data_IF_403641835971
#
_entry.id   IF_403641835971
#
_cell.length_a   1.000
_cell.length_b   1.000
_cell.length_c   1.000
_cell.angle_alpha   90.00
_cell.angle_beta   90.00
_cell.angle_gamma   90.00
#
_symmetry.space_group_name_H-M   'P 1'
#
loop_
_entity.id
_entity.type
_entity.pdbx_description
1 polymer ?
#
# COMPACT_ATOMS: atom_id res chain seq x y z
N UNK A 1 -9.87 10.26 2.75
CA UNK A 1 -9.09 9.29 1.94
C UNK A 1 -8.35 9.18 2.14
N UNK A 2 -6.78 8.13 1.18
CA UNK A 2 -5.67 8.13 1.48
C UNK A 2 -4.82 7.83 0.85
N UNK A 3 -3.41 8.43 0.45
CA UNK A 3 -2.26 8.16 -0.69
C UNK A 3 -2.29 6.74 -0.59
N UNK A 4 -1.93 6.55 -1.65
CA UNK A 4 -1.66 4.70 -2.13
C UNK A 4 -0.23 4.66 -0.98
N UNK A 5 0.03 3.36 -0.66
CA UNK A 5 1.33 3.02 0.06
C UNK A 5 2.43 2.46 -1.38
N UNK A 6 3.56 2.88 -0.86
CA UNK A 6 4.15 2.27 -1.75
C UNK A 6 4.21 0.36 -1.69
N UNK A 7 4.59 -0.30 -3.35
CA UNK A 7 3.82 -1.38 -3.27
C UNK A 7 4.75 -2.41 -2.14
N UNK A 8 6.09 -1.67 -1.82
CA UNK A 8 7.10 -2.63 -1.15
C UNK A 8 6.49 -2.65 0.52
N UNK A 9 5.89 -1.09 1.11
CA UNK A 9 5.26 -1.18 1.82
C UNK A 9 3.60 -2.90 2.10
N UNK A 10 3.28 -2.38 1.19
CA UNK A 10 1.88 -3.41 0.78
C UNK A 10 2.35 -4.67 0.92
N UNK A 11 3.46 -4.52 0.54
CA UNK A 11 3.65 -6.65 0.10
C UNK A 11 4.48 -6.61 2.00
N UNK A 12 4.82 -5.99 2.35
CA UNK A 12 5.52 -6.16 3.74
C UNK A 12 4.19 -7.00 4.70
N UNK A 13 3.39 -6.10 4.25
CA UNK A 13 2.04 -5.89 5.19
C UNK A 13 1.19 -7.09 4.61
N UNK A 14 1.43 -7.16 3.63
CA UNK A 14 0.37 -8.63 3.50
C UNK A 14 1.08 -10.17 3.92
N UNK A 15 2.46 -10.13 4.06
CA UNK A 15 3.58 -10.90 4.23
C UNK A 15 2.87 -11.15 5.76
N UNK A 16 3.16 -10.17 6.48
CA UNK A 16 3.09 -9.85 8.47
C UNK A 16 1.93 -10.68 8.73
N UNK A 17 1.01 -10.23 7.50
CA UNK A 17 -0.75 -10.36 7.89
C UNK A 17 -1.00 -12.23 7.14
N UNK A 18 -0.12 -12.31 6.56
CA UNK A 18 -0.20 -14.12 6.39
C UNK A 18 -0.56 -15.27 7.03
N UNK A 19 -1.12 -16.08 6.99
CA UNK A 19 -1.61 -17.21 7.82
C UNK A 19 -2.76 -16.73 9.37
N UNK A 20 -3.09 -15.17 9.67
CA UNK A 20 -3.98 -14.65 10.06
C UNK A 20 -4.72 -14.05 9.91
N UNK A 21 -4.57 -13.04 9.04
CA UNK A 21 -6.00 -12.31 8.37
C UNK A 21 -5.75 -13.04 6.69
N UNK A 22 -4.92 -13.30 6.05
CA UNK A 22 -4.85 -13.82 4.19
C UNK A 22 -4.44 -15.30 4.74
N UNK A 23 -4.98 -15.90 3.31
CA UNK A 23 -4.09 -17.35 3.33
C UNK A 23 -2.90 -16.74 2.91
N UNK A 24 -1.58 -17.44 3.60
CA UNK A 24 -0.23 -17.28 3.26
C UNK A 24 0.22 -17.44 1.96
N UNK A 25 -0.51 -18.64 1.19
CA UNK A 25 -0.41 -19.45 -0.57
C UNK A 25 -0.63 -18.07 -1.32
N UNK A 26 -1.78 -17.84 -1.07
CA UNK A 26 -2.66 -16.67 -2.06
C UNK A 26 -1.95 -15.30 -1.62
N UNK A 27 -1.28 -14.77 -0.60
CA UNK A 27 -0.57 -13.75 -0.76
C UNK A 27 0.64 -14.17 -1.29
N UNK A 28 1.52 -15.05 -1.43
CA UNK A 28 3.12 -15.77 -1.97
C UNK A 28 2.74 -15.58 -3.75
N UNK A 29 1.60 -15.94 -3.76
CA UNK A 29 1.12 -16.59 -5.28
C UNK A 29 0.43 -15.09 -5.83
N UNK A 30 0.06 -13.72 -5.10
CA UNK A 30 -0.12 -12.86 -5.77
C UNK A 30 1.07 -11.78 -6.23
N UNK A 31 2.22 -11.84 -5.12
CA UNK A 31 3.48 -10.91 -4.94
C UNK A 31 4.24 -11.14 -6.02
N UNK A 32 4.23 -12.19 -6.26
CA UNK A 32 4.84 -13.64 -7.76
C UNK A 32 4.72 -13.25 -8.58
N UNK A 33 3.16 -13.43 -8.76
CA UNK A 33 2.21 -12.96 -10.44
C UNK A 33 2.96 -11.29 -10.42
N UNK A 34 2.30 -10.29 -9.46
CA UNK A 34 2.43 -9.20 -9.64
C UNK A 34 3.88 -8.34 -10.33
N UNK A 35 5.09 -9.05 -9.45
CA UNK A 35 6.74 -9.17 -9.93
C UNK A 35 6.52 -9.65 -11.29
N UNK A 36 6.47 -10.86 -11.62
CA UNK A 36 6.33 -11.27 -12.78
C UNK A 36 5.81 -10.63 -13.78
N UNK A 37 5.02 -10.10 -13.52
CA UNK A 37 3.86 -9.02 -14.50
C UNK A 37 4.94 -7.47 -14.97
N UNK A 38 5.73 -7.42 -13.51
CA UNK A 38 6.48 -5.90 -13.79
C UNK A 38 5.66 -4.94 -13.23
N UNK A 39 4.50 -5.60 -12.60
CA UNK A 39 3.65 -4.18 -12.28
C UNK A 39 4.03 -3.37 -10.97
N UNK A 40 3.98 -2.37 -11.27
CA UNK A 40 4.38 -1.30 -10.27
C UNK A 40 2.66 -0.15 -10.10
N UNK A 41 2.49 -0.35 -8.46
CA UNK A 41 1.27 0.10 -7.74
C UNK A 41 1.65 1.17 -6.52
N UNK A 42 0.30 2.12 -6.19
CA UNK A 42 0.59 3.04 -5.30
C UNK A 42 1.92 3.96 -5.85
N UNK A 43 2.31 5.28 -4.61
CA UNK A 43 3.04 6.00 -4.81
C UNK A 43 3.32 6.65 -5.60
N UNK A 44 2.48 6.52 -6.54
CA UNK A 44 2.56 7.64 -7.93
C UNK A 44 2.27 6.87 -9.39
N UNK A 45 1.83 5.29 -9.32
CA UNK A 45 1.73 4.65 -10.32
C UNK A 45 0.39 4.22 -10.81
N UNK A 46 -0.17 5.30 -10.13
CA UNK A 46 -1.80 5.54 -9.65
C UNK A 46 -2.59 5.89 -11.59
N UNK A 47 -2.84 5.04 -12.18
CA UNK A 47 -3.79 4.98 -14.01
C UNK A 47 -4.97 6.16 -13.62
N UNK A 48 -5.31 6.17 -12.38
CA UNK A 48 -6.49 6.96 -12.15
C UNK A 48 -6.34 8.00 -11.17
N UNK A 49 -5.52 9.05 -11.19
CA UNK A 49 -5.60 10.28 -10.30
C UNK A 49 -6.75 10.87 -9.48
N UNK A 50 -7.72 10.97 -8.69
CA UNK A 50 -8.59 11.28 -8.05
C UNK A 50 -8.36 12.75 -8.02
N UNK A 51 -9.00 13.53 -8.29
CA UNK A 51 -9.29 14.95 -8.27
C UNK A 51 -9.93 15.16 -6.76
N UNK A 52 -8.77 15.53 -5.64
CA UNK A 52 -9.39 15.61 -4.36
C UNK A 52 -9.37 17.08 -4.16
N UNK A 53 -10.51 17.99 -2.98
CA UNK A 53 -10.31 19.65 -2.93
C UNK A 53 -8.91 19.54 -2.27
N UNK A 54 -8.42 18.63 -1.46
CA UNK A 54 -6.98 18.31 -0.63
C UNK A 54 -6.21 17.13 -0.85
N UNK A 55 -5.08 17.20 -0.91
CA UNK A 55 -4.29 16.27 -0.93
C UNK A 55 -4.67 15.09 0.14
N UNK A 56 -4.57 13.67 0.39
CA UNK A 56 -5.52 12.58 0.91
C UNK A 56 -3.89 12.80 2.10
N UNK A 57 -4.29 12.59 3.07
CA UNK A 57 -4.12 12.35 4.62
C UNK A 57 -2.46 11.17 4.18
N UNK A 58 -1.41 11.06 4.47
CA UNK A 58 -0.60 10.24 4.67
C UNK A 58 -0.95 8.67 5.94
N UNK A 59 -1.46 9.36 6.88
CA UNK A 59 -1.42 8.51 8.29
C UNK A 59 -2.93 8.49 8.53
N UNK A 60 -3.13 7.34 9.21
CA UNK A 60 -4.43 6.77 9.98
C UNK A 60 -5.59 5.20 9.71
N UNK A 61 -6.39 5.23 10.36
CA UNK A 61 -6.30 3.77 10.34
C UNK A 61 -7.55 2.79 9.42
N UNK A 62 -6.49 2.40 8.53
CA UNK A 62 -7.23 1.20 7.24
C UNK A 62 -7.50 -0.11 8.38
N UNK A 63 -8.47 -0.64 8.05
CA UNK A 63 -8.87 -1.50 8.07
C UNK A 63 -8.49 -3.08 8.59
N UNK A 64 -6.91 -3.16 8.28
CA UNK A 64 -6.19 -3.84 8.27
C UNK A 64 -4.76 -3.46 8.99
N UNK A 65 -5.28 -2.25 9.49
CA UNK A 65 -3.73 -1.25 10.72
C UNK A 65 -2.61 -1.11 9.68
N UNK A 66 -2.39 -0.84 8.37
CA UNK A 66 -1.69 -0.72 7.26
C UNK A 66 -1.22 0.78 7.53
N UNK A 67 -2.16 1.73 8.40
CA UNK A 67 -2.20 3.32 8.09
C UNK A 67 -1.16 3.78 9.45
N UNK A 68 -0.84 2.72 10.69
CA UNK A 68 0.07 3.14 11.73
C UNK A 68 1.45 3.46 11.36
N UNK A 69 1.74 2.89 10.19
CA UNK A 69 3.32 2.60 10.13
C UNK A 69 4.10 3.63 9.28
N UNK A 70 3.63 4.38 8.45
CA UNK A 70 3.45 5.74 7.73
C UNK A 70 4.47 6.88 8.49
N UNK A 71 5.60 7.45 8.17
CA UNK A 71 6.51 8.06 9.35
C UNK A 71 6.49 8.74 8.25
N UNK A 72 6.37 10.43 8.89
CA UNK A 72 6.15 11.84 8.48
C UNK A 72 7.10 11.78 7.55
N UNK A 73 6.59 11.95 6.07
CA UNK A 73 7.37 12.20 5.09
C UNK A 73 7.36 14.06 5.25
N UNK A 74 8.66 14.40 5.55
CA UNK A 74 9.66 15.11 5.25
C UNK A 74 8.93 16.78 4.42
N UNK A 75 8.62 17.79 5.55
CA UNK A 75 8.42 18.90 4.98
C UNK A 75 9.07 19.67 3.58
N UNK A 76 8.31 19.38 2.30
CA UNK A 76 9.26 20.09 1.65
C UNK A 76 8.80 21.56 1.55
N UNK A 77 9.36 22.33 2.15
CA UNK A 77 8.97 23.94 1.94
C UNK A 77 7.21 24.59 1.69
#
# INVERSE_FOLDING_TARGET
YRRALTQDVAFAELRDKAGSQFDAQCVEALIVAVETRGERYGAGHEERVADFKAPPPTVGTGSAGLGDLAQDGERVI
#
